data_IF_190883932055
#
_entry.id   IF_190883932055
#
_cell.length_a   1.000
_cell.length_b   1.000
_cell.length_c   1.000
_cell.angle_alpha   90.00
_cell.angle_beta   90.00
_cell.angle_gamma   90.00
#
_symmetry.space_group_name_H-M   'P 1'
#
loop_
_entity.id
_entity.type
_entity.pdbx_description
1 polymer ?
#
# COMPACT_ATOMS: atom_id res chain seq x y z
N UNK A 1 37.39 28.94 -20.84
CA UNK A 1 38.48 27.91 -20.92
C UNK A 1 37.75 26.45 -21.01
N UNK A 2 37.91 25.77 -21.99
CA UNK A 2 37.04 24.61 -22.36
C UNK A 2 38.55 23.69 -22.06
N UNK A 3 37.53 22.51 -20.64
CA UNK A 3 38.08 21.38 -20.76
C UNK A 3 38.73 20.61 -21.20
N UNK A 4 40.12 20.60 -20.93
CA UNK A 4 41.41 19.85 -22.32
C UNK A 4 41.14 18.38 -22.24
N UNK A 5 41.19 17.73 -23.07
CA UNK A 5 41.47 16.39 -23.64
C UNK A 5 42.06 15.73 -22.07
N UNK A 6 43.21 16.37 -21.80
CA UNK A 6 43.86 15.61 -20.74
C UNK A 6 43.36 15.30 -19.08
N UNK A 7 42.37 16.84 -19.06
CA UNK A 7 41.50 16.31 -17.93
C UNK A 7 40.53 15.49 -17.65
N UNK A 8 39.69 14.92 -19.16
CA UNK A 8 38.94 13.97 -19.42
C UNK A 8 39.36 12.66 -19.25
N UNK A 9 40.63 12.32 -18.94
CA UNK A 9 41.05 11.25 -18.65
C UNK A 9 41.38 10.79 -17.93
N UNK A 10 41.75 12.17 -16.92
CA UNK A 10 42.02 11.84 -15.29
C UNK A 10 40.58 11.65 -14.44
N UNK A 11 39.45 13.00 -14.79
CA UNK A 11 38.46 12.38 -13.96
C UNK A 11 37.95 11.29 -14.65
N UNK A 12 37.35 10.11 -15.92
CA UNK A 12 36.95 9.09 -15.94
C UNK A 12 38.31 8.29 -14.92
N UNK A 13 39.97 8.16 -15.07
CA UNK A 13 40.51 7.42 -13.86
C UNK A 13 39.82 7.30 -12.65
N UNK A 14 39.72 8.46 -12.02
CA UNK A 14 39.22 8.92 -10.69
C UNK A 14 37.87 8.41 -10.39
N UNK A 15 36.78 8.84 -11.48
CA UNK A 15 35.57 8.01 -11.36
C UNK A 15 35.45 6.41 -11.45
N UNK A 16 36.64 5.52 -12.61
CA UNK A 16 36.42 3.96 -12.01
C UNK A 16 36.65 3.92 -10.62
N UNK A 17 37.90 4.43 -10.07
CA UNK A 17 38.50 4.40 -8.97
C UNK A 17 37.36 4.43 -7.42
N UNK A 18 36.25 5.91 -7.96
CA UNK A 18 35.45 5.82 -6.68
C UNK A 18 34.13 5.07 -6.93
N UNK A 19 33.99 4.74 -8.07
CA UNK A 19 32.44 4.70 -8.22
C UNK A 19 31.67 3.45 -7.48
N UNK A 20 32.84 1.85 -6.97
CA UNK A 20 32.35 1.06 -6.28
C UNK A 20 32.01 1.34 -4.84
N UNK A 21 32.84 2.73 -4.11
CA UNK A 21 32.31 2.65 -2.97
C UNK A 21 31.18 4.17 -3.32
N UNK A 22 30.92 4.46 -4.08
CA UNK A 22 29.52 5.48 -4.22
C UNK A 22 28.23 4.23 -4.51
N UNK A 23 28.46 3.31 -5.05
CA UNK A 23 27.88 2.39 -5.29
C UNK A 23 27.29 1.67 -3.81
N UNK A 24 27.93 0.90 -3.28
CA UNK A 24 28.27 0.82 -2.07
C UNK A 24 27.28 1.90 -0.94
N UNK A 25 27.73 2.89 -0.97
CA UNK A 25 26.90 3.63 -0.67
C UNK A 25 25.77 3.93 -0.74
N UNK A 26 25.06 3.60 -2.10
CA UNK A 26 23.89 3.81 -2.63
C UNK A 26 22.88 2.74 -2.00
N UNK A 27 23.51 1.72 -2.22
CA UNK A 27 22.77 0.07 -1.98
C UNK A 27 23.22 0.65 -0.38
N UNK A 28 23.51 1.12 0.64
CA UNK A 28 23.48 1.07 2.15
C UNK A 28 22.52 2.19 2.30
N UNK A 29 22.27 3.27 1.54
CA UNK A 29 21.07 4.45 1.40
C UNK A 29 19.71 3.44 1.65
N UNK A 30 19.45 2.96 0.68
CA UNK A 30 18.78 2.21 -0.47
C UNK A 30 18.17 0.85 1.21
N UNK A 31 18.64 0.24 1.56
CA UNK A 31 18.61 -0.47 2.41
C UNK A 31 17.93 0.21 4.15
N UNK A 32 18.68 1.29 4.44
CA UNK A 32 18.60 1.82 5.39
C UNK A 32 17.06 2.63 5.09
N UNK A 33 17.26 2.98 3.82
CA UNK A 33 15.96 3.89 3.78
C UNK A 33 14.47 2.68 3.60
N UNK A 34 14.80 1.80 3.75
CA UNK A 34 13.63 0.54 3.09
C UNK A 34 13.72 0.31 5.11
N UNK A 35 14.36 0.04 5.52
CA UNK A 35 13.93 -0.29 7.27
C UNK A 35 13.18 0.76 7.77
N UNK A 36 13.62 2.30 7.87
CA UNK A 36 13.75 3.31 8.58
C UNK A 36 11.70 3.50 7.72
N UNK A 37 11.11 3.57 6.71
CA UNK A 37 10.38 3.77 6.24
C UNK A 37 9.27 2.81 6.61
N UNK A 38 9.66 1.60 7.10
CA UNK A 38 8.75 0.39 7.11
C UNK A 38 8.51 0.24 8.62
N UNK A 39 9.53 0.54 9.76
CA UNK A 39 9.42 1.15 10.99
C UNK A 39 8.30 2.45 10.92
N UNK A 40 8.61 3.22 10.37
CA UNK A 40 7.67 4.63 10.28
C UNK A 40 6.44 4.09 9.86
N UNK A 41 5.88 2.97 9.66
CA UNK A 41 4.77 3.06 8.15
C UNK A 41 4.56 3.33 7.88
N UNK A 42 5.50 4.28 6.28
CA UNK A 42 5.38 4.63 5.68
C UNK A 42 5.42 3.64 4.25
N UNK A 43 3.98 3.94 3.69
CA UNK A 43 4.12 2.86 2.71
C UNK A 43 4.93 3.12 1.42
N UNK A 44 5.59 2.19 0.53
CA UNK A 44 6.49 2.61 0.14
C UNK A 44 6.18 1.89 -1.87
N UNK A 45 5.54 2.07 -2.74
CA UNK A 45 5.73 1.38 -4.00
C UNK A 45 7.31 0.55 -4.15
N UNK A 46 8.17 1.50 -4.05
CA UNK A 46 9.76 0.82 -4.34
C UNK A 46 10.62 2.09 -3.75
N UNK A 47 11.83 1.47 -3.15
CA UNK A 47 13.41 2.42 -2.82
C UNK A 47 14.13 1.78 -3.59
N UNK A 48 14.84 2.02 -4.05
CA UNK A 48 15.70 2.17 -5.35
C UNK A 48 16.87 3.11 -5.70
N UNK A 49 18.38 2.28 -5.48
CA UNK A 49 19.42 3.11 -5.78
C UNK A 49 20.16 3.34 -7.16
N UNK A 50 20.62 4.64 -7.54
CA UNK A 50 21.43 4.39 -8.91
C UNK A 50 22.94 5.54 -8.68
N UNK A 51 23.45 4.59 -9.44
CA UNK A 51 24.71 5.85 -9.19
C UNK A 51 25.11 6.38 -10.63
N UNK A 52 25.39 7.62 -10.44
CA UNK A 52 25.17 8.33 -12.41
C UNK A 52 26.18 7.50 -13.10
N UNK A 53 25.93 7.41 -14.32
CA UNK A 53 26.85 6.86 -15.05
C UNK A 53 27.86 7.44 -15.51
N UNK A 54 29.33 7.04 -16.36
CA UNK A 54 30.44 8.00 -16.34
C UNK A 54 29.77 8.74 -18.17
N UNK A 55 29.38 8.81 -18.38
CA UNK A 55 28.71 9.60 -19.38
C UNK A 55 27.91 10.44 -19.09
N UNK A 56 27.11 10.45 -18.48
CA UNK A 56 26.08 11.48 -17.25
C UNK A 56 27.03 12.54 -16.62
N UNK A 57 28.04 11.51 -15.99
CA UNK A 57 29.32 12.68 -15.39
C UNK A 57 29.95 13.25 -15.74
N UNK A 58 30.83 13.18 -16.89
CA UNK A 58 31.65 13.81 -18.11
C UNK A 58 30.82 14.41 -18.38
N UNK A 59 29.46 14.25 -18.96
CA UNK A 59 28.76 15.33 -19.70
C UNK A 59 28.20 16.54 -18.70
N UNK A 60 28.26 15.85 -17.35
CA UNK A 60 27.38 17.20 -16.49
C UNK A 60 28.91 17.88 -15.70
N UNK A 61 29.90 17.54 -15.87
CA UNK A 61 31.15 18.23 -15.66
C UNK A 61 31.46 19.01 -17.07
N UNK A 62 31.18 18.64 -18.45
CA UNK A 62 31.34 19.60 -19.65
C UNK A 62 30.64 20.77 -19.11
N UNK A 63 29.23 20.62 -19.26
CA UNK A 63 28.16 21.52 -18.94
C UNK A 63 27.80 22.04 -18.05
N UNK A 64 28.83 22.00 -17.01
CA UNK A 64 29.26 23.05 -15.52
C UNK A 64 29.88 23.48 -15.41
N UNK A 65 31.05 23.32 -16.82
CA UNK A 65 32.50 23.65 -15.92
C UNK A 65 32.88 23.54 -14.93
N UNK A 66 32.79 22.31 -14.26
CA UNK A 66 33.10 21.85 -13.11
C UNK A 66 35.11 21.55 -13.16
N UNK A 67 35.84 21.86 -11.79
CA UNK A 67 36.58 21.95 -11.99
C UNK A 67 37.51 20.56 -10.68
N UNK A 68 36.49 20.56 -9.97
CA UNK A 68 36.53 19.58 -8.84
C UNK A 68 35.33 18.84 -8.48
N UNK A 69 34.79 18.08 -10.06
CA UNK A 69 33.73 17.22 -10.33
C UNK A 69 33.11 16.51 -8.60
N UNK A 70 34.18 15.49 -8.11
CA UNK A 70 33.43 14.84 -7.06
C UNK A 70 32.96 15.58 -5.61
N UNK A 71 33.37 17.08 -5.19
CA UNK A 71 32.82 17.80 -4.94
C UNK A 71 31.74 18.49 -5.19
N UNK A 72 31.62 18.81 -6.34
CA UNK A 72 30.82 19.75 -7.07
C UNK A 72 29.55 19.33 -7.34
N UNK A 73 30.05 17.86 -7.89
CA UNK A 73 28.67 16.64 -8.00
C UNK A 73 28.11 16.59 -6.97
N UNK A 74 26.93 16.40 -6.59
CA UNK A 74 26.34 15.90 -5.51
C UNK A 74 25.28 14.84 -5.65
N UNK A 75 25.05 14.46 -7.13
CA UNK A 75 24.28 13.22 -7.12
C UNK A 75 24.90 12.11 -7.57
N UNK A 76 26.17 11.94 -8.06
CA UNK A 76 26.69 10.60 -7.99
C UNK A 76 26.12 9.56 -7.51
N UNK A 77 25.99 9.23 -6.07
CA UNK A 77 25.25 8.57 -5.25
C UNK A 77 23.24 9.05 -5.51
N UNK A 78 22.54 8.38 -5.79
CA UNK A 78 21.01 8.66 -5.23
C UNK A 78 20.28 7.36 -5.01
N UNK A 79 19.17 8.03 -4.16
CA UNK A 79 18.09 7.17 -3.99
C UNK A 79 16.62 7.57 -4.48
N UNK A 80 16.15 6.74 -5.00
CA UNK A 80 14.32 7.59 -5.36
C UNK A 80 13.77 6.45 -4.32
N UNK A 81 12.62 7.31 -3.41
CA UNK A 81 12.19 6.62 -2.89
C UNK A 81 10.37 7.14 -3.38
N UNK A 82 9.73 5.87 -3.85
CA UNK A 82 8.55 6.16 -4.57
C UNK A 82 7.39 5.94 -3.60
N UNK A 83 6.62 6.61 -3.17
CA UNK A 83 5.12 6.57 -2.26
C UNK A 83 4.05 6.67 -3.14
N UNK A 84 2.60 6.21 -2.21
CA UNK A 84 2.04 5.55 -2.78
C UNK A 84 0.86 7.31 -3.22
N UNK A 85 1.04 8.13 -1.89
CA UNK A 85 0.37 9.40 -1.75
C UNK A 85 1.19 10.50 -1.89
N UNK A 86 0.67 12.10 -1.25
CA UNK A 86 1.24 12.89 -1.93
C UNK A 86 1.85 13.30 -0.53
N UNK A 87 0.87 12.93 0.67
CA UNK A 87 1.20 13.23 2.51
C UNK A 87 3.08 12.76 2.37
N UNK A 88 2.56 11.10 2.29
CA UNK A 88 4.00 10.51 2.29
C UNK A 88 5.37 10.96 2.07
N UNK A 89 5.09 11.97 0.93
CA UNK A 89 6.52 12.35 0.64
C UNK A 89 7.18 13.17 1.82
N UNK A 90 6.03 13.88 2.49
CA UNK A 90 6.28 15.33 3.64
C UNK A 90 7.01 14.37 4.98
N UNK A 91 6.56 12.94 4.88
CA UNK A 91 6.62 12.14 5.95
C UNK A 91 7.88 11.35 5.82
N UNK A 92 8.28 11.01 4.52
CA UNK A 92 9.91 10.44 4.01
C UNK A 92 10.63 11.79 4.30
N UNK A 93 10.46 12.95 3.91
CA UNK A 93 11.00 13.83 3.97
C UNK A 93 11.52 14.32 5.44
N UNK A 94 10.87 14.14 6.45
CA UNK A 94 11.11 14.53 7.51
C UNK A 94 12.00 13.36 8.19
N UNK A 95 11.47 12.19 7.79
CA UNK A 95 12.26 10.89 8.11
C UNK A 95 13.55 11.14 7.85
N UNK A 96 14.24 11.37 6.62
CA UNK A 96 15.18 11.80 6.28
C UNK A 96 16.26 12.58 6.90
N UNK A 97 15.66 13.81 7.53
CA UNK A 97 16.14 15.09 7.81
C UNK A 97 16.11 14.87 9.49
N UNK A 98 15.51 13.77 10.31
CA UNK A 98 15.85 13.00 11.53
C UNK A 98 17.40 12.47 11.06
N UNK A 99 17.41 11.86 9.68
CA UNK A 99 18.78 10.59 10.27
C UNK A 99 20.37 10.83 9.40
N UNK A 100 19.75 11.94 8.53
CA UNK A 100 20.93 12.61 7.67
C UNK A 100 21.08 14.02 7.53
N UNK A 101 22.19 14.29 7.68
CA UNK A 101 22.79 16.22 6.93
C UNK A 101 22.14 16.16 6.26
N UNK A 102 21.20 17.21 5.82
CA UNK A 102 20.35 17.60 4.95
C UNK A 102 21.44 19.01 4.10
N UNK A 103 21.47 19.23 3.29
CA UNK A 103 21.68 20.16 2.43
C UNK A 103 20.96 20.77 1.86
N UNK A 104 20.49 22.26 2.20
CA UNK A 104 19.00 22.50 2.37
C UNK A 104 19.27 23.48 1.16
N UNK A 105 21.00 24.18 0.75
CA UNK A 105 20.94 24.89 -0.44
C UNK A 105 21.04 24.27 -1.49
N UNK A 106 21.66 23.21 -1.58
CA UNK A 106 21.44 22.68 -2.98
C UNK A 106 20.31 21.17 -2.95
N UNK A 107 19.30 21.21 -2.05
CA UNK A 107 18.14 20.26 -2.26
C UNK A 107 17.05 21.30 -2.74
N UNK A 108 16.39 20.62 -3.75
CA UNK A 108 15.25 21.21 -4.19
C UNK A 108 13.90 20.86 -3.67
N UNK A 109 13.04 21.82 -3.39
CA UNK A 109 11.64 21.24 -3.18
C UNK A 109 10.86 21.99 -3.80
N UNK A 110 10.09 21.42 -5.09
CA UNK A 110 9.52 21.91 -6.38
C UNK A 110 8.15 22.21 -5.79
N UNK A 111 7.61 21.89 -4.30
CA UNK A 111 6.32 21.36 -3.77
C UNK A 111 5.36 22.72 -4.12
N UNK A 112 6.69 24.40 -3.63
CA UNK A 112 6.02 25.23 -3.44
C UNK A 112 6.34 26.71 -4.43
N UNK A 113 7.49 26.00 -5.35
CA UNK A 113 8.00 27.39 -6.33
C UNK A 113 7.91 27.06 -8.05
N UNK A 114 7.05 26.97 -8.59
CA UNK A 114 6.73 27.15 -9.85
C UNK A 114 6.24 28.40 -10.00
N UNK A 115 6.82 29.23 -11.12
CA UNK A 115 5.75 30.45 -11.50
C UNK A 115 4.73 30.21 -12.53
N UNK A 116 3.53 30.90 -11.86
CA UNK A 116 2.81 30.38 -13.00
C UNK A 116 3.03 29.98 -14.78
N UNK A 117 4.47 30.45 -15.08
CA UNK A 117 4.51 29.73 -16.04
C UNK A 117 5.82 28.71 -16.56
N UNK A 118 6.00 28.39 -14.99
CA UNK A 118 7.04 26.98 -14.84
C UNK A 118 5.90 25.47 -15.33
N UNK A 119 6.85 24.79 -15.97
CA UNK A 119 5.90 23.57 -15.82
C UNK A 119 6.55 22.40 -15.58
N UNK A 120 6.17 21.17 -15.19
CA UNK A 120 6.99 20.18 -14.58
C UNK A 120 5.61 19.46 -13.50
N UNK A 121 6.17 18.29 -13.23
CA UNK A 121 5.57 17.30 -12.35
C UNK A 121 5.94 17.28 -10.88
N UNK A 122 5.57 17.38 -9.48
CA UNK A 122 6.60 17.86 -8.67
C UNK A 122 7.46 16.45 -8.15
N UNK A 123 9.00 17.31 -7.64
CA UNK A 123 9.48 16.09 -6.93
C UNK A 123 10.41 16.88 -5.97
N UNK A 124 10.25 16.01 -4.60
CA UNK A 124 11.59 16.36 -3.69
C UNK A 124 12.83 15.87 -4.30
N UNK A 125 13.58 17.00 -3.66
CA UNK A 125 15.17 16.38 -3.91
C UNK A 125 15.83 16.80 -2.85
N UNK A 126 16.68 16.20 -2.12
CA UNK A 126 17.23 16.32 -1.28
C UNK A 126 18.39 15.58 -1.08
N UNK A 127 19.35 16.78 -0.99
CA UNK A 127 21.07 16.62 -0.99
C UNK A 127 21.44 16.24 0.35
N UNK A 128 21.99 15.08 0.81
CA UNK A 128 22.36 14.50 2.12
C UNK A 128 23.65 14.50 2.03
N UNK A 129 24.51 14.15 3.32
CA UNK A 129 25.74 13.46 4.17
C UNK A 129 25.17 13.14 5.14
N UNK A 130 25.97 11.92 5.28
CA UNK A 130 25.80 10.93 6.74
C UNK A 130 26.23 11.67 7.79
N UNK A 131 25.72 12.01 8.88
CA UNK A 131 25.75 12.52 10.04
C UNK A 131 27.09 12.17 10.64
N UNK A 132 27.56 13.04 11.14
CA UNK A 132 28.65 12.70 12.00
C UNK A 132 28.98 11.30 13.14
N UNK A 133 27.93 11.02 13.94
CA UNK A 133 27.79 9.82 15.02
C UNK A 133 27.39 8.97 14.19
N UNK A 134 26.54 8.55 13.00
CA UNK A 134 27.04 7.81 11.86
C UNK A 134 28.29 7.22 11.28
N UNK A 135 28.82 8.16 11.04
CA UNK A 135 30.45 7.98 10.08
C UNK A 135 31.16 7.26 11.19
N UNK A 136 30.74 7.65 12.39
CA UNK A 136 31.98 7.04 13.71
C UNK A 136 31.47 5.68 13.56
N UNK A 137 30.22 5.12 13.16
CA UNK A 137 30.54 3.69 12.95
C UNK A 137 31.21 2.83 11.91
N UNK A 138 31.67 1.74 12.40
CA UNK A 138 32.33 1.23 11.06
C UNK A 138 32.13 0.78 9.97
N UNK A 139 30.99 0.51 9.81
CA UNK A 139 30.43 0.67 8.49
C UNK A 139 29.70 1.78 7.79
N UNK A 140 29.87 2.64 8.11
CA UNK A 140 29.20 3.98 7.79
C UNK A 140 30.53 4.63 7.45
N UNK A 141 31.90 3.97 8.49
CA UNK A 141 32.81 5.26 7.96
C UNK A 141 33.70 5.33 7.13
N UNK A 142 33.79 4.10 5.87
CA UNK A 142 34.53 4.21 4.27
C UNK A 142 33.15 5.30 3.48
N UNK A 143 32.29 6.35 3.99
CA UNK A 143 30.93 6.94 3.11
C UNK A 143 31.31 8.26 3.75
N UNK A 144 31.94 8.84 5.07
CA UNK A 144 32.68 9.54 5.45
C UNK A 144 32.51 10.80 4.36
N UNK A 145 32.05 12.31 4.47
CA UNK A 145 32.20 13.26 3.14
C UNK A 145 31.64 13.15 1.94
N UNK A 146 31.00 11.54 1.83
CA UNK A 146 29.81 11.57 0.94
C UNK A 146 28.56 11.90 0.78
N UNK A 147 28.37 12.71 -0.53
CA UNK A 147 27.14 13.04 -0.89
C UNK A 147 26.52 11.99 -1.70
N UNK A 148 24.76 12.27 -1.56
CA UNK A 148 23.92 11.56 -2.26
C UNK A 148 22.36 12.13 -2.33
N UNK A 149 21.96 11.92 -3.55
CA UNK A 149 20.29 13.05 -3.60
C UNK A 149 19.58 11.80 -3.85
N UNK A 150 18.64 12.33 -2.95
CA UNK A 150 17.29 11.33 -2.08
C UNK A 150 15.99 12.09 -3.41
N UNK A 151 15.62 11.27 -4.34
CA UNK A 151 14.47 11.77 -4.79
C UNK A 151 13.04 11.12 -4.38
N UNK A 152 12.23 12.15 -3.59
CA UNK A 152 10.79 11.53 -3.16
C UNK A 152 10.19 11.81 -3.86
N UNK A 153 9.17 10.70 -4.07
CA UNK A 153 7.62 10.96 -5.49
C UNK A 153 6.97 10.16 -4.98
N UNK A 154 5.74 10.49 -5.85
CA UNK A 154 4.45 9.47 -5.78
C UNK A 154 5.10 8.72 -7.26
N UNK A 155 3.93 7.64 -7.54
CA UNK A 155 4.58 6.44 -8.74
C UNK A 155 3.82 7.81 -9.68
N UNK A 156 2.57 8.58 -9.42
CA UNK A 156 2.22 9.26 -10.81
C UNK A 156 3.26 10.05 -11.32
N UNK A 157 3.90 10.81 -10.34
CA UNK A 157 4.95 11.39 -10.45
C UNK A 157 6.55 11.01 -10.55
N UNK A 158 6.51 9.70 -10.78
CA UNK A 158 7.57 9.09 -10.96
C UNK A 158 7.60 8.92 -12.71
N UNK A 159 6.31 8.26 -12.97
CA UNK A 159 5.62 7.81 -14.30
C UNK A 159 5.85 8.70 -15.22
N UNK A 160 5.43 10.48 -14.76
CA UNK A 160 5.58 11.56 -15.57
C UNK A 160 6.76 11.30 -16.00
N UNK A 161 7.57 11.46 -14.56
CA UNK A 161 9.26 12.21 -14.64
C UNK A 161 9.88 11.21 -16.09
N UNK A 162 9.40 9.67 -15.59
CA UNK A 162 10.20 8.76 -16.73
C UNK A 162 9.27 8.90 -18.41
N UNK A 163 8.42 8.76 -18.35
CA UNK A 163 7.84 9.59 -20.03
C UNK A 163 8.21 10.55 -20.48
N UNK A 164 8.23 11.96 -19.47
CA UNK A 164 8.81 13.42 -19.96
C UNK A 164 9.81 13.51 -20.43
N UNK A 165 10.91 12.61 -19.51
CA UNK A 165 12.10 12.79 -19.70
C UNK A 165 12.46 11.91 -21.28
N UNK A 166 11.75 10.96 -21.97
CA UNK A 166 11.32 10.05 -22.95
C UNK A 166 11.23 11.53 -23.82
N UNK A 167 10.14 11.89 -23.59
CA UNK A 167 9.34 12.71 -24.86
C UNK A 167 10.17 14.52 -24.58
N UNK A 168 10.49 14.65 -23.69
CA UNK A 168 11.26 16.08 -23.70
C UNK A 168 13.14 15.88 -24.04
N UNK A 169 13.65 14.34 -24.01
CA UNK A 169 14.94 14.08 -24.75
C UNK A 169 14.66 14.73 -26.41
N UNK A 170 13.63 13.86 -27.18
CA UNK A 170 13.01 14.56 -28.00
C UNK A 170 12.68 15.61 -28.37
N UNK A 171 12.09 16.12 -27.98
CA UNK A 171 10.77 17.27 -27.94
C UNK A 171 11.90 18.61 -26.83
N UNK A 172 12.89 19.38 -27.36
CA UNK A 172 13.75 20.39 -27.01
C UNK A 172 12.66 22.16 -26.66
N UNK A 173 13.11 22.77 -26.05
CA UNK A 173 12.10 23.99 -25.57
C UNK A 173 11.94 24.82 -27.09
N UNK A 174 12.30 24.09 -28.18
CA UNK A 174 11.65 24.48 -29.35
C UNK A 174 10.19 23.43 -30.17
N UNK A 175 9.68 22.67 -29.35
CA UNK A 175 8.60 22.11 -29.69
C UNK A 175 7.60 23.71 -29.77
N UNK A 176 6.32 22.62 -30.71
CA UNK A 176 5.63 23.30 -30.90
C UNK A 176 4.79 23.77 -29.83
N UNK A 177 3.60 25.35 -29.89
CA UNK A 177 3.54 25.47 -28.51
C UNK A 177 2.53 24.70 -28.21
N UNK A 178 1.62 24.17 -29.23
CA UNK A 178 0.59 22.94 -29.31
C UNK A 178 1.18 21.55 -28.40
N UNK A 179 1.93 21.19 -28.73
CA UNK A 179 2.65 20.12 -28.21
C UNK A 179 2.87 19.95 -26.66
N UNK A 180 3.76 21.42 -26.46
CA UNK A 180 3.84 21.78 -25.19
C UNK A 180 2.58 22.00 -24.30
N UNK A 181 1.59 22.59 -24.80
CA UNK A 181 0.27 22.56 -23.81
C UNK A 181 0.11 21.53 -23.72
N UNK A 182 0.01 20.56 -24.50
CA UNK A 182 -0.90 19.17 -24.57
C UNK A 182 0.29 18.73 -23.03
N UNK A 183 1.50 18.49 -23.39
CA UNK A 183 2.09 18.19 -22.26
C UNK A 183 1.84 18.72 -21.10
N UNK A 184 1.42 19.66 -20.57
CA UNK A 184 1.08 20.50 -19.85
C UNK A 184 -0.12 20.14 -18.94
N UNK A 185 -1.48 19.98 -19.85
CA UNK A 185 -2.54 19.39 -19.43
C UNK A 185 -2.51 18.03 -18.96
N UNK A 186 -1.75 17.29 -19.33
CA UNK A 186 -1.06 15.64 -18.80
C UNK A 186 -0.47 16.22 -17.50
N UNK A 187 0.67 16.93 -16.93
CA UNK A 187 1.23 17.01 -16.07
C UNK A 187 -0.09 17.24 -14.91
N UNK A 188 -0.99 18.28 -15.17
CA UNK A 188 -2.29 18.87 -14.56
C UNK A 188 -2.91 17.87 -14.01
N UNK A 189 -3.14 16.81 -14.92
CA UNK A 189 -3.89 15.60 -14.60
C UNK A 189 -3.47 14.84 -13.66
N UNK A 190 -2.20 14.26 -14.15
CA UNK A 190 -1.81 13.19 -13.25
C UNK A 190 -1.63 13.90 -11.47
N UNK A 191 -1.39 15.30 -11.40
CA UNK A 191 -1.40 15.86 -10.22
C UNK A 191 -2.40 16.40 -9.33
N UNK A 192 -3.84 16.28 -10.33
CA UNK A 192 -5.26 16.11 -9.79
C UNK A 192 -5.52 14.50 -9.11
N UNK A 193 -5.17 13.94 -10.28
CA UNK A 193 -5.34 12.26 -9.93
C UNK A 193 -4.86 12.06 -8.44
N UNK A 194 -3.39 12.53 -8.32
CA UNK A 194 -2.50 12.71 -7.18
C UNK A 194 -3.10 12.93 -6.06
N UNK A 195 -3.80 13.98 -6.00
CA UNK A 195 -4.80 14.66 -4.97
C UNK A 195 -6.09 14.07 -4.29
N UNK A 196 -6.60 13.26 -5.72
CA UNK A 196 -8.17 12.74 -5.14
C UNK A 196 -7.53 11.32 -4.71
N UNK A 197 -6.50 11.08 -5.09
CA UNK A 197 -5.99 9.48 -4.58
C UNK A 197 -5.75 9.29 -3.26
N UNK A 198 -5.12 10.91 -2.98
CA UNK A 198 -4.95 10.85 -1.42
C UNK A 198 -6.29 11.38 -0.55
N UNK A 199 -7.11 12.46 -1.12
CA UNK A 199 -8.16 12.19 -0.54
C UNK A 199 -9.29 11.18 -0.58
N UNK A 200 -9.43 9.76 -1.36
CA UNK A 200 -9.79 9.53 -1.37
C UNK A 200 -9.60 8.31 -0.46
N UNK A 201 -8.44 7.76 -0.36
CA UNK A 201 -7.80 7.03 1.27
C UNK A 201 -8.21 8.21 2.21
N UNK A 202 -7.70 9.03 2.81
CA UNK A 202 -8.28 9.58 3.64
C UNK A 202 -10.03 9.98 4.53
N UNK A 203 -10.93 9.84 3.49
CA UNK A 203 -12.07 9.78 3.32
C UNK A 203 -12.51 8.46 3.82
N UNK A 204 -12.10 7.32 3.35
CA UNK A 204 -12.32 5.61 3.63
C UNK A 204 -11.46 5.53 4.82
N UNK A 205 -10.38 6.10 5.14
CA UNK A 205 -9.93 6.33 6.85
C UNK A 205 -10.53 6.96 7.75
N UNK A 206 -11.38 7.91 7.33
CA UNK A 206 -12.42 8.17 8.11
C UNK A 206 -13.70 8.10 8.04
N UNK A 207 -14.09 7.23 7.14
CA UNK A 207 -15.69 6.92 7.23
C UNK A 207 -15.39 5.51 7.94
N UNK A 208 -14.35 4.08 8.18
CA UNK A 208 -13.60 3.19 8.66
C UNK A 208 -13.80 3.79 10.17
N UNK A 209 -13.18 5.05 10.33
CA UNK A 209 -13.31 5.16 11.70
C UNK A 209 -14.61 5.65 12.62
N UNK A 210 -15.42 6.55 11.80
CA UNK A 210 -16.79 6.59 11.89
C UNK A 210 -17.70 5.45 12.15
N UNK A 211 -17.62 4.37 11.49
CA UNK A 211 -18.02 3.23 12.05
C UNK A 211 -17.27 2.59 13.39
N UNK A 212 -16.35 2.71 13.57
CA UNK A 212 -16.08 2.27 15.26
C UNK A 212 -16.28 3.23 16.20
N UNK A 213 -16.69 4.45 15.77
CA UNK A 213 -16.62 5.28 16.87
C UNK A 213 -18.19 5.38 16.79
N UNK A 214 -19.59 5.39 16.16
CA UNK A 214 -20.66 4.81 15.80
C UNK A 214 -21.11 3.36 16.33
N UNK A 215 -20.78 2.28 16.20
CA UNK A 215 -20.42 0.99 16.78
C UNK A 215 -20.33 0.65 18.34
N UNK A 216 -19.75 1.52 18.85
CA UNK A 216 -18.70 1.98 20.59
C UNK A 216 -20.09 2.59 21.28
N UNK A 217 -21.05 3.64 20.99
CA UNK A 217 -22.29 4.60 20.86
C UNK A 217 -22.98 3.34 20.88
N UNK A 218 -23.38 2.07 20.98
CA UNK A 218 -24.45 1.65 19.58
C UNK A 218 -25.43 1.97 18.75
N UNK A 219 -24.76 2.99 18.04
CA UNK A 219 -25.32 3.68 17.25
C UNK A 219 -25.12 2.36 15.44
N UNK A 220 -26.30 1.47 15.37
CA UNK A 220 -25.69 0.89 14.10
C UNK A 220 -26.40 0.66 13.16
N UNK A 221 -27.07 1.89 12.88
CA UNK A 221 -27.52 2.28 11.64
C UNK A 221 -26.18 2.74 10.63
N UNK A 222 -25.52 1.61 10.25
CA UNK A 222 -24.24 1.99 9.69
C UNK A 222 -24.46 0.61 8.36
N UNK A 223 -24.63 0.81 7.45
CA UNK A 223 -24.09 0.24 5.89
C UNK A 223 -23.27 -0.95 6.26
N UNK A 224 -23.99 -1.76 5.51
CA UNK A 224 -23.08 -3.50 5.96
C UNK A 224 -21.96 -3.39 4.33
N UNK A 225 -20.76 -3.56 4.74
CA UNK A 225 -19.47 -3.74 4.53
C UNK A 225 -18.38 -4.51 4.68
N UNK A 226 -17.73 -4.57 3.96
CA UNK A 226 -16.09 -5.42 4.69
C UNK A 226 -15.71 -4.43 5.77
N UNK A 227 -15.74 -3.34 5.91
CA UNK A 227 -14.92 -2.37 7.22
C UNK A 227 -16.55 -2.57 8.07
N UNK A 228 -17.59 -2.46 8.11
CA UNK A 228 -18.37 -2.41 9.15
C UNK A 228 -18.47 -3.38 9.69
N UNK A 229 -18.50 -4.78 8.86
CA UNK A 229 -18.41 -6.36 9.61
C UNK A 229 -17.42 -6.50 9.94
N UNK A 230 -15.79 -5.91 9.56
CA UNK A 230 -14.89 -6.22 10.79
C UNK A 230 -14.98 -6.16 11.80
N UNK A 231 -15.09 -4.45 11.69
CA UNK A 231 -15.63 -3.85 13.43
C UNK A 231 -16.33 -4.15 13.96
N UNK A 232 -17.74 -4.82 13.76
CA UNK A 232 -18.56 -5.42 14.19
C UNK A 232 -18.23 -7.24 14.85
N UNK A 233 -17.50 -7.56 13.62
CA UNK A 233 -17.34 -8.78 14.64
C UNK A 233 -15.90 -8.30 15.28
N UNK A 234 -14.72 -7.94 15.30
CA UNK A 234 -13.53 -7.48 16.36
C UNK A 234 -14.09 -6.97 17.25
N UNK A 235 -15.38 -6.03 17.45
CA UNK A 235 -16.37 -5.06 18.93
C UNK A 235 -16.79 -6.14 19.27
N UNK A 236 -17.71 -6.73 18.66
CA UNK A 236 -19.01 -7.20 19.23
C UNK A 236 -19.14 -8.90 19.03
N UNK A 237 -18.50 -9.62 18.46
CA UNK A 237 -18.26 -10.87 18.64
C UNK A 237 -17.72 -12.04 19.30
N UNK A 238 -17.57 -12.64 20.23
CA UNK A 238 -16.37 -13.50 21.12
C UNK A 238 -16.39 -14.48 20.04
N UNK A 239 -15.00 -14.62 19.60
CA UNK A 239 -14.79 -15.49 18.15
C UNK A 239 -14.73 -16.81 18.52
N UNK A 240 -14.19 -17.11 19.74
CA UNK A 240 -13.97 -18.50 20.56
C UNK A 240 -15.23 -19.19 21.54
N UNK A 241 -16.24 -18.29 21.10
CA UNK A 241 -17.42 -18.73 21.81
C UNK A 241 -18.00 -19.15 20.07
N UNK A 242 -18.02 -18.38 19.43
CA UNK A 242 -18.72 -19.40 17.83
C UNK A 242 -18.07 -20.45 17.49
N UNK A 243 -16.60 -20.32 18.13
CA UNK A 243 -16.10 -21.93 17.48
C UNK A 243 -16.48 -22.73 18.16
N UNK A 244 -16.32 -22.39 19.71
CA UNK A 244 -16.93 -23.65 20.65
C UNK A 244 -18.62 -24.07 19.93
N UNK A 245 -19.48 -23.10 19.84
CA UNK A 245 -20.85 -23.00 19.46
C UNK A 245 -20.60 -24.52 18.39
N UNK A 246 -19.77 -24.34 17.25
CA UNK A 246 -19.40 -24.85 16.10
C UNK A 246 -19.33 -26.28 16.25
N UNK A 247 -18.40 -26.74 17.58
CA UNK A 247 -17.92 -27.77 17.62
C UNK A 247 -18.50 -28.57 18.38
N UNK A 248 -19.58 -27.69 19.24
CA UNK A 248 -20.68 -28.35 19.68
C UNK A 248 -21.95 -28.86 19.01
N UNK A 249 -22.00 -28.23 17.48
CA UNK A 249 -22.94 -28.56 16.98
C UNK A 249 -22.36 -29.59 15.81
N UNK A 250 -20.67 -30.49 16.15
CA UNK A 250 -20.04 -31.32 15.63
C UNK A 250 -19.06 -31.01 14.03
N UNK A 251 -19.26 -30.00 14.39
CA UNK A 251 -18.01 -29.17 13.53
C UNK A 251 -16.60 -29.95 13.80
N UNK A 252 -15.63 -29.54 13.10
CA UNK A 252 -14.00 -30.29 13.09
C UNK A 252 -13.85 -28.63 14.15
N UNK A 253 -12.67 -29.06 15.10
CA UNK A 253 -12.23 -27.84 15.91
C UNK A 253 -10.75 -27.37 14.87
N UNK A 254 -10.47 -26.09 14.37
CA UNK A 254 -9.93 -25.26 13.28
C UNK A 254 -8.43 -24.75 14.22
N UNK A 255 -7.35 -25.88 13.95
CA UNK A 255 -6.38 -24.99 14.93
C UNK A 255 -5.62 -24.24 14.89
N UNK A 256 -5.60 -23.45 13.78
CA UNK A 256 -5.17 -22.03 13.99
C UNK A 256 -5.38 -21.25 12.41
N UNK A 257 -6.61 -20.05 13.37
CA UNK A 257 -7.31 -19.10 11.86
C UNK A 257 -5.94 -18.02 11.75
N UNK A 258 -5.64 -18.17 10.24
CA UNK A 258 -4.56 -16.93 9.59
C UNK A 258 -5.65 -15.64 9.29
N UNK A 259 -5.01 -14.96 9.16
CA UNK A 259 -5.24 -13.79 8.42
C UNK A 259 -6.27 -13.67 7.02
N UNK A 260 -5.73 -14.44 6.51
CA UNK A 260 -6.33 -15.28 5.38
C UNK A 260 -6.90 -15.68 5.09
N UNK A 261 -7.61 -16.41 6.20
CA UNK A 261 -9.11 -16.84 6.00
C UNK A 261 -9.90 -16.08 6.90
N UNK A 262 -9.67 -15.24 7.62
CA UNK A 262 -10.76 -14.42 8.27
C UNK A 262 -11.43 -13.35 7.10
N UNK A 263 -10.40 -12.91 5.97
CA UNK A 263 -10.77 -12.03 5.11
C UNK A 263 -11.79 -12.65 3.68
N UNK A 264 -11.32 -14.06 3.47
CA UNK A 264 -12.06 -14.93 2.71
C UNK A 264 -13.43 -15.36 3.45
N UNK A 265 -14.09 -15.06 4.78
CA UNK A 265 -14.44 -15.36 5.43
C UNK A 265 -15.89 -14.08 5.47
N UNK A 266 -15.16 -12.62 5.78
CA UNK A 266 -16.57 -11.77 6.09
C UNK A 266 -16.60 -11.42 4.41
N UNK A 267 -16.30 -11.37 3.17
CA UNK A 267 -16.22 -11.37 1.85
C UNK A 267 -17.70 -12.27 1.59
N UNK A 268 -17.94 -13.53 1.89
CA UNK A 268 -18.45 -14.55 2.03
C UNK A 268 -20.03 -14.11 3.01
N UNK A 269 -19.65 -13.73 4.50
CA UNK A 269 -20.55 -13.57 5.19
C UNK A 269 -21.34 -11.84 4.44
N UNK A 270 -20.43 -10.99 4.13
CA UNK A 270 -20.69 -9.94 3.72
C UNK A 270 -21.94 -10.40 2.24
N UNK A 271 -21.48 -11.02 1.22
CA UNK A 271 -22.61 -11.70 -0.13
C UNK A 271 -23.63 -12.12 0.62
N UNK A 272 -23.63 -13.17 1.61
CA UNK A 272 -24.61 -13.87 2.04
C UNK A 272 -25.72 -12.81 2.52
N UNK A 273 -25.04 -11.57 3.80
CA UNK A 273 -25.68 -10.30 4.19
C UNK A 273 -26.69 -9.81 3.18
N UNK A 274 -25.88 -9.28 2.15
CA UNK A 274 -26.52 -8.47 0.95
C UNK A 274 -27.68 -9.51 0.15
N UNK A 275 -27.41 -11.35 0.24
CA UNK A 275 -28.49 -12.18 -1.06
C UNK A 275 -29.64 -11.79 0.20
N UNK A 276 -29.53 -12.01 1.64
CA UNK A 276 -30.69 -11.88 2.47
C UNK A 276 -31.55 -10.35 2.97
N UNK A 277 -30.73 -9.79 1.83
CA UNK A 277 -31.41 -8.27 2.07
C UNK A 277 -31.02 -7.08 3.50
N UNK A 278 -29.96 -7.94 4.01
CA UNK A 278 -29.36 -7.44 5.66
C UNK A 278 -28.32 -6.30 4.76
N UNK A 279 -29.04 -4.77 5.11
CA UNK A 279 -27.93 -3.75 4.23
C UNK A 279 -27.36 -2.99 5.89
N UNK A 280 -27.95 -3.42 6.88
CA UNK A 280 -27.59 -2.34 8.36
C UNK A 280 -26.68 -3.00 9.75
N UNK A 281 -25.65 -2.57 10.03
CA UNK A 281 -25.36 -3.68 11.31
C UNK A 281 -26.44 -3.61 12.31
N UNK A 282 -27.42 -2.97 12.23
CA UNK A 282 -28.45 -3.28 13.17
C UNK A 282 -29.24 -4.18 12.75
N UNK A 283 -29.74 -4.33 11.91
CA UNK A 283 -30.53 -5.22 11.29
C UNK A 283 -29.43 -6.84 11.08
N UNK A 284 -28.28 -7.00 11.39
CA UNK A 284 -27.50 -7.90 11.53
C UNK A 284 -27.19 -8.01 12.77
N UNK A 285 -27.37 -6.89 13.24
CA UNK A 285 -27.16 -7.98 15.23
C UNK A 285 -28.24 -8.36 15.65
N UNK A 286 -30.02 -7.71 15.13
CA UNK A 286 -30.65 -8.05 15.71
C UNK A 286 -30.57 -9.62 14.73
N UNK A 287 -30.57 -9.98 13.87
CA UNK A 287 -30.49 -11.58 13.30
C UNK A 287 -29.69 -12.11 14.07
N UNK A 288 -28.07 -11.71 14.56
CA UNK A 288 -26.94 -11.92 15.66
C UNK A 288 -27.44 -12.45 16.77
N UNK A 289 -28.36 -12.14 17.15
CA UNK A 289 -29.47 -12.56 19.25
C UNK A 289 -29.73 -13.18 18.63
N UNK A 290 -30.25 -13.83 17.81
CA UNK A 290 -31.23 -15.37 17.54
C UNK A 290 -30.65 -16.55 17.15
N UNK A 291 -29.24 -16.51 16.63
CA UNK A 291 -28.27 -17.41 16.79
C UNK A 291 -28.35 -18.78 17.32
N UNK A 292 -28.12 -18.59 18.47
CA UNK A 292 -27.66 -19.48 19.41
C UNK A 292 -29.26 -20.11 19.57
N UNK A 293 -30.20 -20.05 19.46
CA UNK A 293 -31.15 -20.79 19.11
C UNK A 293 -31.50 -21.77 18.06
N UNK A 294 -30.29 -22.02 17.23
CA UNK A 294 -30.54 -22.62 16.01
C UNK A 294 -29.32 -23.79 15.88
N UNK A 295 -29.08 -24.17 17.04
CA UNK A 295 -27.86 -25.08 17.73
C UNK A 295 -28.51 -26.22 16.44
N UNK A 296 -29.80 -26.39 17.18
CA UNK A 296 -30.09 -28.20 16.61
C UNK A 296 -29.92 -27.94 14.86
N UNK A 297 -30.61 -27.08 14.43
CA UNK A 297 -30.24 -26.72 12.96
C UNK A 297 -29.31 -26.95 12.34
N UNK A 298 -27.85 -26.42 12.88
CA UNK A 298 -26.61 -26.42 12.32
C UNK A 298 -26.21 -27.30 12.57
N UNK A 299 -26.52 -28.51 14.37
CA UNK A 299 -25.95 -30.01 14.17
C UNK A 299 -26.71 -31.04 12.78
N UNK A 300 -27.84 -30.72 12.71
CA UNK A 300 -28.20 -31.44 11.29
C UNK A 300 -27.75 -31.06 10.10
N UNK A 301 -27.42 -29.94 10.10
CA UNK A 301 -26.55 -29.43 8.52
C UNK A 301 -25.36 -30.46 8.61
N UNK A 302 -25.06 -30.47 10.01
CA UNK A 302 -23.23 -31.04 9.94
C UNK A 302 -23.29 -32.45 9.97
N UNK A 303 -24.50 -33.02 10.46
CA UNK A 303 -24.74 -34.68 9.92
C UNK A 303 -24.80 -35.09 8.48
N UNK A 304 -25.61 -33.95 7.84
CA UNK A 304 -26.00 -34.18 6.53
C UNK A 304 -25.21 -34.04 5.35
N UNK A 305 -24.21 -33.41 5.89
CA UNK A 305 -22.40 -32.97 5.37
C UNK A 305 -21.76 -34.48 6.01
N UNK A 306 -21.26 -35.01 6.72
CA UNK A 306 -20.69 -36.03 7.35
C UNK A 306 -21.42 -37.11 6.73
N UNK A 307 -22.75 -37.40 6.55
CA UNK A 307 -23.57 -38.66 5.76
C UNK A 307 -22.85 -39.05 4.14
N UNK A 308 -22.45 -37.20 3.67
CA UNK A 308 -22.00 -37.64 2.57
C UNK A 308 -20.47 -37.71 1.91
N UNK A 309 -20.08 -38.05 3.26
CA UNK A 309 -18.75 -38.22 3.64
C UNK A 309 -17.83 -36.62 3.56
N UNK A 310 -18.62 -36.18 3.86
CA UNK A 310 -17.36 -34.46 4.13
C UNK A 310 -17.33 -34.45 5.50
N UNK A 311 -16.41 -33.07 5.87
CA UNK A 311 -16.11 -32.26 7.29
C UNK A 311 -16.37 -30.87 7.19
N UNK A 312 -17.01 -30.12 7.93
CA UNK A 312 -17.01 -28.70 8.22
C UNK A 312 -16.20 -28.41 9.28
N UNK A 313 -15.46 -27.50 8.88
CA UNK A 313 -14.46 -27.06 10.21
C UNK A 313 -14.95 -25.77 11.09
N UNK A 314 -14.86 -25.96 12.13
CA UNK A 314 -15.33 -24.53 13.60
C UNK A 314 -14.87 -23.25 13.37
N UNK A 315 -14.66 -22.78 12.09
CA UNK A 315 -13.90 -21.68 11.66
C UNK A 315 -15.39 -20.67 11.99
N UNK A 316 -15.13 -19.63 13.09
CA UNK A 316 -15.98 -18.40 13.79
C UNK A 316 -16.68 -17.81 12.70
N UNK A 317 -16.35 -17.28 11.96
CA UNK A 317 -17.22 -16.25 10.14
C UNK A 317 -17.95 -17.49 9.55
N UNK A 318 -17.56 -18.74 9.06
CA UNK A 318 -18.62 -19.54 8.86
C UNK A 318 -19.41 -20.27 9.73
N UNK A 319 -19.18 -20.43 10.99
CA UNK A 319 -20.83 -20.24 11.24
C UNK A 319 -21.44 -19.57 11.48
N UNK A 320 -21.24 -18.14 11.84
CA UNK A 320 -22.30 -17.05 11.37
C UNK A 320 -22.57 -17.05 10.09
N UNK A 321 -21.82 -17.49 9.18
CA UNK A 321 -22.19 -17.84 7.43
C UNK A 321 -23.49 -18.62 7.45
N UNK A 322 -23.58 -19.93 8.03
CA UNK A 322 -24.15 -20.76 7.68
C UNK A 322 -25.79 -21.13 9.01
N UNK A 323 -25.29 -20.14 9.71
CA UNK A 323 -26.55 -19.17 10.54
C UNK A 323 -27.19 -18.61 10.44
N UNK A 324 -26.67 -17.84 9.55
CA UNK A 324 -27.43 -16.28 8.72
C UNK A 324 -28.34 -17.11 7.37
N UNK A 325 -27.44 -18.16 7.06
CA UNK A 325 -27.96 -19.30 6.09
C UNK A 325 -29.42 -19.97 6.10
N UNK A 326 -29.11 -20.42 7.64
CA UNK A 326 -30.39 -21.25 8.38
C UNK A 326 -31.57 -19.87 8.75
N UNK A 327 -31.09 -19.40 9.42
CA UNK A 327 -32.39 -17.97 9.70
C UNK A 327 -32.95 -17.53 8.87
N UNK A 328 -32.43 -16.97 7.59
CA UNK A 328 -32.82 -16.46 6.48
C UNK A 328 -32.64 -17.44 5.45
N UNK A 329 -33.67 -18.79 5.23
CA UNK A 329 -33.47 -19.74 4.30
C UNK A 329 -34.36 -19.77 3.29
N UNK A 330 -35.79 -18.80 4.11
CA UNK A 330 -36.67 -18.41 2.73
C UNK A 330 -35.70 -17.15 1.68
N UNK A 331 -35.04 -16.37 2.10
CA UNK A 331 -34.45 -15.78 1.14
C UNK A 331 -33.29 -15.84 0.52
N UNK A 332 -32.91 -17.10 0.35
CA UNK A 332 -31.57 -17.36 -0.18
C UNK A 332 -32.01 -17.81 -1.45
N UNK A 333 -31.43 -17.83 -2.88
CA UNK A 333 -31.73 -18.38 -3.67
C UNK A 333 -31.36 -19.64 -4.08
N UNK A 334 -32.10 -20.78 -4.32
CA UNK A 334 -31.83 -21.86 -4.55
C UNK A 334 -30.73 -21.98 -5.63
N UNK A 335 -30.04 -21.02 -5.95
CA UNK A 335 -29.22 -21.51 -6.91
C UNK A 335 -27.64 -20.20 -6.43
N UNK A 336 -28.21 -19.79 -4.90
CA UNK A 336 -26.98 -18.86 -4.67
C UNK A 336 -25.69 -20.15 -4.50
N UNK A 337 -24.53 -19.52 -4.20
CA UNK A 337 -23.36 -19.78 -4.61
C UNK A 337 -22.30 -19.27 -3.49
N UNK A 338 -22.18 -19.73 -2.32
CA UNK A 338 -21.07 -19.59 -0.91
C UNK A 338 -19.88 -18.99 -1.42
N UNK A 339 -19.20 -19.98 -2.97
CA UNK A 339 -18.02 -19.26 -3.48
C UNK A 339 -16.95 -20.47 -3.03
N UNK A 340 -15.81 -20.55 -4.08
CA UNK A 340 -15.18 -21.63 -3.93
C UNK A 340 -14.05 -22.42 -2.83
N UNK A 341 -14.63 -21.72 -1.61
CA UNK A 341 -14.34 -22.62 -0.41
C UNK A 341 -15.03 -24.04 0.61
N UNK A 342 -16.47 -23.73 -0.16
CA UNK A 342 -17.65 -24.81 -0.22
C UNK A 342 -17.73 -25.57 -1.69
N UNK A 343 -17.80 -27.09 -1.12
CA UNK A 343 -17.48 -27.62 -2.15
C UNK A 343 -18.81 -28.26 -2.41
N UNK A 344 -19.39 -28.55 -4.10
CA UNK A 344 -20.44 -29.14 -4.20
C UNK A 344 -21.73 -29.55 -3.66
N UNK A 345 -20.66 -30.77 -2.90
CA UNK A 345 -21.96 -31.70 -1.89
C UNK A 345 -22.13 -30.50 -0.28
N UNK A 346 -21.14 -29.78 0.01
CA UNK A 346 -21.28 -28.49 1.11
C UNK A 346 -22.85 -27.80 0.55
N UNK A 347 -22.58 -27.26 -0.43
CA UNK A 347 -23.97 -26.21 -1.51
C UNK A 347 -25.08 -27.75 -1.21
N UNK A 348 -25.11 -29.11 -1.70
CA UNK A 348 -26.13 -29.87 -1.55
C UNK A 348 -27.12 -29.94 -0.41
N UNK A 349 -25.74 -29.89 0.77
CA UNK A 349 -26.05 -30.65 1.89
C UNK A 349 -27.08 -29.41 2.67
N UNK A 350 -26.07 -27.81 2.05
CA UNK A 350 -26.92 -27.05 2.75
C UNK A 350 -28.56 -26.67 2.52
N UNK A 351 -28.43 -26.84 1.12
CA UNK A 351 -29.63 -26.80 -0.06
C UNK A 351 -31.08 -27.54 0.43
N UNK A 352 -30.82 -28.91 1.11
CA UNK A 352 -31.24 -29.57 1.68
C UNK A 352 -31.79 -29.03 3.12
N UNK A 353 -31.16 -28.59 3.78
CA UNK A 353 -31.42 -27.89 5.28
C UNK A 353 -32.38 -26.69 4.76
N UNK A 354 -31.96 -25.90 3.95
CA UNK A 354 -33.09 -24.48 3.60
C UNK A 354 -34.50 -25.13 2.65
N UNK A 355 -34.34 -25.95 2.12
CA UNK A 355 -35.46 -26.51 1.85
C UNK A 355 -36.66 -26.61 2.23
N UNK A 356 -35.78 -27.35 4.00
CA UNK A 356 -36.90 -27.66 4.98
C UNK A 356 -37.14 -26.33 5.87
N UNK A 357 -36.51 -26.31 5.89
CA UNK A 357 -36.34 -24.36 6.79
C UNK A 357 -37.36 -23.11 5.70
N UNK A 358 -37.35 -23.57 4.71
CA UNK A 358 -38.46 -22.81 4.22
C UNK A 358 -40.05 -23.03 4.06
N UNK A 359 -40.53 -24.12 4.14
CA UNK A 359 -41.65 -24.68 4.54
C UNK A 359 -42.35 -24.86 6.19
#
# INVERSE_FOLDING_TARGET
MQITSHNQGEFKQQYQEKRPVYEAFALRLQELLKELTQNAQIPCDKIVFRVKTLESFLDKIERKAYHTPFEQIKDVAGVRVVTYYLDDIERVRQLISQEFMVDEQHSVDKITHLGAEEFGYRSVHLIIAVSEPRVSLHEWSPFAGLTAEIQIRTILQHAWADLSHKIDYKITSQAPLELRRRLFRLSALLELADEEFTALRDQAEHIVSGYKYQMNRDELEIPVNLDSLREFIEQKVDLQRWETFGVQAGMEPFPQLTSRYHAIGLQILLLTLQTVEITTIAEFEGLFKQFEKQHEQLAHFVDLVKAKGGSVHAVPVDVLILLVSIVKASHIPTDFHWGGKYEDFYIDALQDVLSRERN
#
